data_IF_702205088737
#
_entry.id   IF_702205088737
#
_cell.length_a   1.000
_cell.length_b   1.000
_cell.length_c   1.000
_cell.angle_alpha   90.00
_cell.angle_beta   90.00
_cell.angle_gamma   90.00
#
_symmetry.space_group_name_H-M   'P 1'
#
loop_
_entity.id
_entity.type
_entity.pdbx_description
1 polymer ?
#
# COMPACT_ATOMS: atom_id res chain seq x y z
N UNK A 1 24.62 -18.11 -6.60
CA UNK A 1 23.67 -16.11 -6.12
C UNK A 1 23.95 -16.25 -5.07
N UNK A 2 25.15 -14.88 -5.20
CA UNK A 2 25.34 -13.97 -3.82
C UNK A 2 24.79 -13.27 -3.33
N UNK A 3 23.92 -13.56 -1.89
CA UNK A 3 23.74 -13.26 -0.93
C UNK A 3 23.59 -12.02 -0.79
N UNK A 4 23.34 -10.88 -1.41
CA UNK A 4 23.14 -9.76 -1.07
C UNK A 4 22.65 -9.44 -0.05
N UNK A 5 23.40 -9.28 1.41
CA UNK A 5 23.66 -8.78 2.80
C UNK A 5 23.14 -7.41 2.83
N UNK A 6 21.75 -7.10 2.81
CA UNK A 6 21.04 -5.81 3.04
C UNK A 6 21.78 -5.10 4.33
N UNK A 7 22.60 -4.51 4.61
CA UNK A 7 22.59 -4.19 6.29
C UNK A 7 22.10 -2.65 6.32
N UNK A 8 20.59 -2.25 6.40
CA UNK A 8 20.25 -0.97 6.29
C UNK A 8 19.93 -0.48 7.73
N UNK A 9 20.73 0.98 7.78
CA UNK A 9 20.82 1.93 8.71
C UNK A 9 19.46 2.11 9.57
N UNK A 10 18.47 1.72 9.10
CA UNK A 10 17.15 1.69 10.06
C UNK A 10 16.80 0.74 8.90
N UNK A 11 15.20 0.26 9.27
CA UNK A 11 14.44 -1.20 8.84
C UNK A 11 13.38 -0.28 8.88
N UNK A 12 12.89 0.94 8.92
CA UNK A 12 11.97 2.24 8.62
C UNK A 12 12.67 3.73 8.34
N UNK A 13 11.49 3.93 7.23
CA UNK A 13 11.71 4.94 6.78
C UNK A 13 10.62 5.90 6.56
N UNK A 14 10.87 7.44 7.57
CA UNK A 14 9.35 8.00 7.45
C UNK A 14 9.55 9.19 6.43
N UNK A 15 8.40 9.75 5.34
CA UNK A 15 8.98 10.48 4.61
C UNK A 15 7.69 11.46 4.72
N UNK A 16 7.65 12.73 5.64
CA UNK A 16 6.64 13.41 5.71
C UNK A 16 6.07 14.23 4.31
N UNK A 17 4.41 14.69 4.11
CA UNK A 17 3.76 14.95 3.35
C UNK A 17 3.89 14.89 1.94
N UNK A 18 4.49 13.47 1.73
CA UNK A 18 4.92 12.34 0.53
C UNK A 18 3.12 12.62 -0.58
N UNK A 19 1.86 12.76 -0.15
CA UNK A 19 0.88 12.77 -0.57
C UNK A 19 0.72 14.91 -0.32
N UNK A 20 0.34 15.26 -1.37
CA UNK A 20 -0.22 16.57 -1.37
C UNK A 20 -1.49 16.30 -0.73
N UNK A 21 -1.96 17.60 -0.25
CA UNK A 21 -3.75 17.50 0.19
C UNK A 21 -4.71 17.23 -0.92
N UNK A 22 -4.30 17.72 -2.33
CA UNK A 22 -5.48 17.05 -3.20
C UNK A 22 -5.80 15.59 -3.70
N UNK A 23 -4.16 15.43 -3.75
CA UNK A 23 -4.15 13.35 -4.04
C UNK A 23 -4.62 13.09 -2.54
N UNK A 24 -4.58 13.24 -1.05
CA UNK A 24 -5.67 12.86 -0.01
C UNK A 24 -6.80 12.79 -0.47
N UNK A 25 -7.57 14.05 -0.61
CA UNK A 25 -8.74 13.86 -1.32
C UNK A 25 -9.36 13.49 -2.03
N UNK A 26 -8.67 13.26 -3.51
CA UNK A 26 -8.76 12.30 -4.35
C UNK A 26 -8.73 10.40 -4.33
N UNK A 27 -8.11 10.26 -3.03
CA UNK A 27 -7.96 8.88 -2.48
C UNK A 27 -9.27 8.92 -2.04
N UNK A 28 -9.49 9.86 -1.06
CA UNK A 28 -10.21 9.98 0.07
C UNK A 28 -11.41 9.92 -0.73
N UNK A 29 -12.19 10.45 -1.60
CA UNK A 29 -13.06 10.49 -2.29
C UNK A 29 -13.67 9.70 -3.43
N UNK A 30 -12.52 8.61 -3.94
CA UNK A 30 -12.51 7.67 -4.16
C UNK A 30 -12.96 6.22 -3.33
N UNK A 31 -12.29 6.17 -2.06
CA UNK A 31 -12.42 5.34 -1.02
C UNK A 31 -13.87 5.26 -0.45
N UNK A 32 -14.58 6.81 -0.34
CA UNK A 32 -15.78 6.54 0.18
C UNK A 32 -16.71 6.71 -0.54
N UNK A 33 -16.34 6.49 -2.12
CA UNK A 33 -17.58 6.16 -3.23
C UNK A 33 -17.27 4.76 -3.67
N UNK A 34 -16.15 4.20 -3.20
CA UNK A 34 -16.48 2.59 -4.22
C UNK A 34 -15.39 1.27 -2.89
N UNK A 35 -15.72 1.72 -1.23
CA UNK A 35 -15.37 0.75 -0.81
C UNK A 35 -16.35 -0.47 -0.34
N UNK A 36 -16.05 -1.44 -0.17
CA UNK A 36 -16.57 -2.59 0.28
C UNK A 36 -16.65 -3.18 1.89
N UNK A 37 -16.96 -3.63 2.08
CA UNK A 37 -16.48 -4.42 3.28
C UNK A 37 -15.38 -5.48 3.91
N UNK A 38 -14.03 -5.07 4.02
CA UNK A 38 -12.89 -5.60 4.02
C UNK A 38 -13.69 -7.16 5.10
N UNK A 39 -12.08 -7.59 4.89
CA UNK A 39 -12.60 -8.82 5.82
C UNK A 39 -12.58 -9.10 7.50
N UNK A 40 -12.52 -8.05 7.87
CA UNK A 40 -12.77 -7.76 9.47
C UNK A 40 -14.04 -6.13 9.49
N UNK A 41 -14.78 -6.74 10.61
CA UNK A 41 -15.74 -6.11 10.89
C UNK A 41 -15.91 -4.76 10.96
N UNK A 42 -16.12 -3.79 10.10
CA UNK A 42 -16.09 -1.88 10.21
C UNK A 42 -14.74 -1.83 9.76
N UNK A 43 -14.41 -2.66 9.35
CA UNK A 43 -12.84 -2.21 8.66
C UNK A 43 -13.28 -1.96 6.46
N UNK A 44 -13.16 -1.05 5.90
CA UNK A 44 -13.18 -0.92 4.48
C UNK A 44 -12.70 -0.74 4.01
N UNK A 45 -12.39 -1.38 2.28
CA UNK A 45 -11.46 -1.50 1.68
C UNK A 45 -11.63 -1.45 0.17
N UNK A 46 -10.70 -0.46 -0.60
CA UNK A 46 -11.20 -0.58 -1.73
C UNK A 46 -9.66 -0.28 -2.57
N UNK A 47 -9.67 -1.70 -3.02
CA UNK A 47 -8.66 -2.56 -4.21
C UNK A 47 -8.40 -2.04 -5.41
N UNK A 48 -7.51 -2.55 -5.91
CA UNK A 48 -7.57 -1.99 -7.87
C UNK A 48 -8.39 -3.31 -8.16
N UNK A 49 -8.40 -4.31 -7.77
CA UNK A 49 -9.82 -5.73 -8.29
C UNK A 49 -10.93 -5.19 -8.15
N UNK A 50 -11.01 -4.79 -7.28
CA UNK A 50 -12.55 -4.15 -6.84
C UNK A 50 -12.87 -3.26 -7.87
N UNK A 51 -12.16 -2.22 -7.62
CA UNK A 51 -12.72 -0.92 -8.96
C UNK A 51 -12.81 -1.23 -9.84
N UNK A 52 -12.03 -2.48 -10.48
CA UNK A 52 -11.77 -3.59 -12.34
C UNK A 52 -13.50 -3.57 -11.68
N UNK A 53 -13.91 -4.68 -11.15
CA UNK A 53 -14.94 -5.33 -10.75
C UNK A 53 -16.19 -4.47 -10.80
N UNK A 54 -16.13 -3.69 -10.30
CA UNK A 54 -17.53 -3.06 -10.06
C UNK A 54 -17.53 -1.84 -11.16
N UNK A 55 -17.09 -1.57 -12.15
CA UNK A 55 -16.93 -1.17 -13.43
C UNK A 55 -16.35 0.61 -13.13
N UNK A 56 -15.76 0.46 -11.95
CA UNK A 56 -15.25 1.70 -11.90
C UNK A 56 -13.57 2.34 -11.70
N UNK A 57 -13.29 1.30 -12.92
CA UNK A 57 -11.93 1.71 -13.05
C UNK A 57 -10.84 2.84 -13.58
N UNK A 58 -11.70 3.77 -13.60
CA UNK A 58 -11.04 4.86 -14.37
C UNK A 58 -11.08 5.76 -13.19
N UNK A 59 -11.09 4.97 -11.41
CA UNK A 59 -10.46 5.64 -10.24
C UNK A 59 -9.30 4.68 -9.90
N UNK A 60 -9.01 4.04 -11.09
CA UNK A 60 -7.45 3.33 -11.04
C UNK A 60 -6.22 4.04 -11.48
N UNK A 61 -6.48 5.27 -12.11
CA UNK A 61 -5.61 6.28 -12.41
C UNK A 61 -4.97 7.17 -11.90
N UNK A 62 -5.44 7.49 -10.02
CA UNK A 62 -4.53 8.72 -9.07
C UNK A 62 -3.86 7.62 -8.36
N UNK A 63 -3.83 5.86 -8.54
CA UNK A 63 -3.05 5.36 -7.90
C UNK A 63 -1.57 5.04 -8.45
N UNK A 64 -1.90 4.68 -9.48
CA UNK A 64 -0.31 4.46 -10.42
C UNK A 64 0.41 5.09 -10.13
N UNK A 65 0.16 6.60 -10.48
CA UNK A 65 1.85 7.84 -10.15
C UNK A 65 2.08 7.92 -8.90
N UNK A 66 1.14 7.72 -7.90
CA UNK A 66 1.40 7.80 -6.88
C UNK A 66 2.09 5.94 -5.64
N UNK A 67 1.99 5.05 -6.45
CA UNK A 67 2.50 3.87 -5.96
C UNK A 67 3.70 3.72 -6.44
N UNK A 68 3.84 4.06 -7.96
CA UNK A 68 5.47 4.23 -8.40
C UNK A 68 6.25 5.22 -7.85
N UNK A 69 5.97 6.36 -7.57
CA UNK A 69 7.04 7.25 -7.01
C UNK A 69 6.60 6.86 -5.40
N UNK A 70 6.11 6.13 -4.58
CA UNK A 70 6.37 5.39 -3.58
C UNK A 70 7.61 3.88 -3.99
N UNK A 71 7.37 3.49 -4.97
CA UNK A 71 7.90 2.32 -5.20
C UNK A 71 9.79 3.01 -5.25
N UNK A 72 9.90 3.69 -6.38
CA UNK A 72 11.10 4.52 -6.68
C UNK A 72 11.73 5.05 -5.32
N UNK A 73 10.90 5.60 -4.79
CA UNK A 73 11.80 6.44 -3.19
C UNK A 73 12.17 5.57 -1.88
N UNK A 74 11.60 4.09 -2.47
CA UNK A 74 11.95 2.94 -1.73
C UNK A 74 12.99 2.05 -2.09
N UNK A 75 13.12 1.82 -3.53
CA UNK A 75 14.09 1.50 -3.91
C UNK A 75 15.39 2.05 -3.82
N UNK A 76 15.37 3.82 -3.77
CA UNK A 76 16.13 4.48 -3.74
C UNK A 76 17.24 4.29 -2.28
N UNK A 77 16.01 4.47 -0.94
CA UNK A 77 16.58 4.43 -0.10
C UNK A 77 17.27 3.17 0.42
N UNK A 78 16.75 1.64 -0.03
CA UNK A 78 17.04 0.20 0.17
C UNK A 78 18.11 0.12 -0.78
N UNK A 79 18.10 0.58 -1.70
CA UNK A 79 19.60 0.19 -2.74
C UNK A 79 18.87 -0.82 -3.75
N UNK A 80 17.74 -0.80 -4.47
CA UNK A 80 17.39 -2.56 -4.76
C UNK A 80 16.56 -1.26 -5.97
N UNK A 81 17.02 -0.72 -6.26
CA UNK A 81 16.61 -0.55 -7.46
C UNK A 81 16.08 -1.00 -8.87
N UNK A 82 14.87 -1.00 -9.51
CA UNK A 82 14.64 -2.49 -10.07
C UNK A 82 14.39 -3.97 -9.66
N UNK A 83 14.53 -4.09 -8.59
CA UNK A 83 14.33 -5.57 -7.76
C UNK A 83 12.76 -5.64 -7.11
N UNK A 84 11.76 -4.73 -7.26
CA UNK A 84 10.68 -4.79 -6.18
C UNK A 84 9.79 -4.98 -7.46
N UNK A 85 8.15 -5.74 -7.16
CA UNK A 85 7.70 -6.07 -7.84
C UNK A 85 6.17 -5.49 -6.35
N UNK A 86 5.25 -4.82 -6.86
CA UNK A 86 4.36 -4.09 -6.06
C UNK A 86 3.03 -5.54 -6.16
N UNK A 87 3.01 -6.06 -4.73
CA UNK A 87 1.99 -7.10 -4.81
C UNK A 87 0.68 -6.50 -4.73
N UNK A 88 0.51 -5.70 -3.74
CA UNK A 88 -0.56 -5.07 -3.36
C UNK A 88 -0.44 -3.42 -3.27
N UNK A 89 -1.86 -3.15 -4.07
CA UNK A 89 -2.47 -1.81 -3.75
C UNK A 89 -3.92 -1.51 -3.27
N UNK A 90 -4.15 -0.46 -2.25
CA UNK A 90 -5.35 -0.59 -2.43
C UNK A 90 -5.43 0.45 -0.70
N UNK A 91 -6.94 1.18 -0.64
CA UNK A 91 -6.69 2.32 0.16
C UNK A 91 -8.06 1.60 1.51
N UNK A 92 -7.52 1.73 2.88
CA UNK A 92 -8.20 0.78 3.95
C UNK A 92 -8.52 2.20 4.91
N UNK A 93 -10.00 1.52 5.77
CA UNK A 93 -9.96 2.75 6.46
C UNK A 93 -10.72 1.91 7.58
N UNK A 94 -10.75 2.31 8.94
CA UNK A 94 -11.11 1.83 10.64
C UNK A 94 -11.54 2.51 11.15
N UNK A 95 -13.33 2.52 10.72
CA UNK A 95 -14.22 2.64 11.88
C UNK A 95 -14.11 2.87 13.02
N UNK A 96 -15.02 3.44 13.89
CA UNK A 96 -14.70 3.33 15.14
C UNK A 96 -15.13 2.28 15.90
N UNK A 97 -14.31 1.19 16.72
CA UNK A 97 -14.22 0.44 17.63
C UNK A 97 -13.56 -0.65 16.52
N UNK A 98 -13.15 -0.37 15.46
CA UNK A 98 -11.87 -1.28 14.75
C UNK A 98 -10.66 -1.58 14.75
N UNK A 99 -10.03 -2.68 14.93
CA UNK A 99 -8.50 -2.75 15.46
C UNK A 99 -7.83 -3.93 14.46
N UNK A 100 -6.31 -3.68 14.60
CA UNK A 100 -5.50 -4.83 14.38
C UNK A 100 -4.46 -4.95 15.35
N UNK A 101 -4.49 -6.46 15.30
CA UNK A 101 -3.37 -6.93 16.65
C UNK A 101 -2.33 -6.80 15.91
N UNK A 102 -0.80 -7.13 16.44
CA UNK A 102 0.12 -6.84 16.47
C UNK A 102 0.64 -8.19 15.28
N UNK A 103 1.24 -8.09 14.10
CA UNK A 103 1.31 -9.17 12.85
C UNK A 103 2.78 -8.40 12.56
N UNK A 104 3.09 -9.89 11.52
CA UNK A 104 4.40 -8.94 10.48
C UNK A 104 3.25 -9.00 9.45
N UNK A 105 3.63 -8.62 8.27
CA UNK A 105 3.21 -8.20 6.79
C UNK A 105 3.55 -9.87 6.04
N UNK A 106 4.76 -10.45 6.13
CA UNK A 106 4.79 -11.71 5.81
C UNK A 106 4.65 -12.92 6.39
N UNK A 107 3.25 -12.73 7.10
CA UNK A 107 3.01 -13.65 8.60
C UNK A 107 2.48 -14.87 7.79
N UNK A 108 2.15 -15.00 6.89
CA UNK A 108 1.93 -16.56 6.33
C UNK A 108 2.15 -16.68 5.00
N UNK A 109 2.50 -18.01 4.35
CA UNK A 109 3.37 -18.86 3.34
C UNK A 109 3.34 -18.21 2.33
N UNK A 110 1.92 -17.60 1.85
CA UNK A 110 1.78 -17.27 0.16
C UNK A 110 2.24 -15.60 0.52
N UNK A 111 2.87 -14.80 1.65
CA UNK A 111 3.09 -13.79 1.97
C UNK A 111 4.48 -13.39 1.76
N UNK A 112 5.63 -14.59 2.49
CA UNK A 112 6.70 -14.84 2.38
C UNK A 112 7.56 -14.01 1.69
N UNK A 113 6.85 -13.64 0.62
CA UNK A 113 8.23 -12.86 -0.49
C UNK A 113 8.09 -11.63 -0.48
N UNK A 114 7.07 -10.70 0.73
CA UNK A 114 7.16 -9.24 0.96
C UNK A 114 8.29 -8.96 1.62
N UNK A 115 8.71 -8.42 1.29
CA UNK A 115 10.43 -8.02 1.83
C UNK A 115 10.14 -6.68 2.61
N UNK A 116 8.89 -5.69 2.28
CA UNK A 116 8.36 -3.90 2.39
C UNK A 116 7.49 -4.10 2.42
N UNK A 117 6.98 -3.36 2.88
CA UNK A 117 5.54 -2.84 3.48
C UNK A 117 5.68 -1.18 3.61
N UNK A 118 4.68 -0.12 2.91
CA UNK A 118 4.59 0.93 3.00
C UNK A 118 2.74 1.26 3.17
N UNK A 119 2.77 2.44 3.73
CA UNK A 119 1.62 3.22 4.24
C UNK A 119 1.69 4.63 4.00
N UNK A 120 0.62 5.21 4.06
CA UNK A 120 1.27 7.22 3.61
C UNK A 120 -0.39 7.24 4.67
#
# INVERSE_FOLDING_TARGET
>A
MSEVEFEPQSPRLFIPNFLSLNECRELEFIHKSSSTVGYRPIVFSTTLSHLIATNSSHFIIPFIPIRERLKDKLEEFFKCEYELFIEFTGLISWSRGASIGWHSDDNRPYLKQRHFSYAI
#
